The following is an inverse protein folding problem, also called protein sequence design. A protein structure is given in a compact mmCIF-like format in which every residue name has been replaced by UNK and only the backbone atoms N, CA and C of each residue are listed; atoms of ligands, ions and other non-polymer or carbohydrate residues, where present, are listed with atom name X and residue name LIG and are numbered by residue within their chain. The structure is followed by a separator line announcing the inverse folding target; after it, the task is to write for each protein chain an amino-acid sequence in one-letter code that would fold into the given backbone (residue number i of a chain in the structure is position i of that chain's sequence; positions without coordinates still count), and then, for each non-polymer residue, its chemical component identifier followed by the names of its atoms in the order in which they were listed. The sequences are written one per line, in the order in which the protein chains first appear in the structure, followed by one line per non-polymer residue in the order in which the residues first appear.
data_IF_659432260777
#
_entry.id   IF_659432260777
#
_cell.length_a   1.000
_cell.length_b   1.000
_cell.length_c   1.000
_cell.angle_alpha   90.00
_cell.angle_beta   90.00
_cell.angle_gamma   90.00
#
_symmetry.space_group_name_H-M   'P 1'
#
loop_
_entity.id
_entity.type
_entity.pdbx_description
1 polymer ?
#
# COMPACT_ATOMS: atom_id res chain seq x y z
N UNK A 1 4.86 -33.51 1.40
CA UNK A 1 4.13 -32.44 1.80
C UNK A 1 3.78 -32.28 3.06
N UNK A 2 4.18 -33.33 4.00
CA UNK A 2 3.26 -32.95 5.25
C UNK A 2 5.09 -32.43 6.31
N UNK A 3 6.12 -32.23 5.44
CA UNK A 3 7.17 -31.24 6.24
C UNK A 3 7.36 -30.26 5.72
N UNK A 4 6.48 -29.64 4.44
CA UNK A 4 5.98 -28.05 4.31
C UNK A 4 5.06 -27.34 5.17
N UNK A 5 4.17 -28.56 5.92
CA UNK A 5 3.48 -28.13 6.37
C UNK A 5 3.69 -27.45 7.93
N UNK A 6 4.68 -28.39 8.18
CA UNK A 6 5.09 -28.34 9.58
C UNK A 6 6.10 -27.36 10.04
N UNK A 7 6.77 -26.91 8.38
CA UNK A 7 7.77 -26.27 8.53
C UNK A 7 7.49 -24.52 8.11
N UNK A 8 6.37 -24.69 7.80
CA UNK A 8 5.37 -23.48 8.06
C UNK A 8 4.37 -23.22 9.21
N UNK A 9 3.71 -23.83 9.98
CA UNK A 9 3.76 -23.48 11.36
C UNK A 9 4.88 -23.49 12.24
N UNK A 10 5.62 -23.85 12.09
CA UNK A 10 6.62 -23.05 12.92
C UNK A 10 7.10 -21.52 12.91
N UNK A 11 7.38 -21.62 11.45
CA UNK A 11 7.42 -20.28 11.50
C UNK A 11 6.33 -19.32 11.62
N UNK A 12 5.45 -19.57 11.33
CA UNK A 12 3.98 -18.79 11.54
C UNK A 12 4.14 -18.41 13.31
N UNK A 13 4.21 -19.68 13.96
CA UNK A 13 4.48 -19.60 15.36
C UNK A 13 5.95 -18.85 15.59
N UNK A 14 6.85 -18.37 15.07
CA UNK A 14 7.91 -17.63 15.20
C UNK A 14 7.45 -16.30 14.64
N UNK A 15 6.92 -15.44 13.69
CA UNK A 15 6.24 -14.35 13.10
C UNK A 15 5.30 -14.29 14.64
N UNK A 16 4.34 -14.90 15.23
CA UNK A 16 3.56 -14.37 15.70
C UNK A 16 4.14 -13.89 17.11
N UNK A 17 5.58 -14.76 17.47
CA UNK A 17 6.05 -14.46 18.77
C UNK A 17 7.01 -13.21 18.29
N UNK A 18 6.96 -13.27 17.41
CA UNK A 18 8.38 -11.76 17.08
C UNK A 18 7.81 -10.43 16.94
N UNK A 19 6.37 -10.31 16.10
CA UNK A 19 5.69 -9.21 16.31
C UNK A 19 4.17 -9.25 17.24
N UNK A 20 4.71 -9.88 18.08
CA UNK A 20 3.79 -9.92 19.40
C UNK A 20 3.78 -8.52 20.54
N UNK A 21 4.78 -7.86 20.16
CA UNK A 21 5.06 -7.00 21.05
C UNK A 21 4.25 -5.66 20.69
N UNK A 22 3.88 -5.58 19.23
CA UNK A 22 2.96 -4.51 18.28
C UNK A 22 1.29 -4.13 19.01
N UNK A 23 0.92 -5.46 19.72
CA UNK A 23 -0.22 -5.55 20.40
C UNK A 23 -0.32 -4.24 21.68
N UNK A 24 0.90 -4.20 22.42
CA UNK A 24 1.18 -3.37 22.95
C UNK A 24 2.12 -2.39 23.30
N UNK A 25 2.50 -1.95 22.16
CA UNK A 25 3.03 -0.85 21.95
C UNK A 25 2.84 0.45 21.63
N UNK A 26 3.11 1.50 22.31
CA UNK A 26 2.26 2.71 22.48
C UNK A 26 2.65 3.02 21.21
N UNK A 27 1.47 3.75 20.91
CA UNK A 27 1.02 4.40 19.22
C UNK A 27 0.76 6.08 19.92
N UNK A 28 0.59 7.31 19.03
CA UNK A 28 0.24 8.43 18.72
C UNK A 28 -1.43 8.55 18.47
N UNK A 29 -1.44 7.28 17.21
CA UNK A 29 -2.95 7.36 16.40
C UNK A 29 -4.03 6.17 17.26
N UNK A 30 -5.27 7.04 16.52
CA UNK A 30 -6.49 6.09 17.56
C UNK A 30 -6.32 4.55 17.27
N UNK A 31 -6.47 3.73 18.09
CA UNK A 31 -6.40 2.63 17.14
C UNK A 31 -8.12 2.29 17.28
N UNK A 32 -8.12 1.66 16.30
CA UNK A 32 -9.85 1.60 15.82
C UNK A 32 -9.73 0.26 15.15
N UNK A 33 -10.98 -0.55 14.81
CA UNK A 33 -11.26 -1.69 14.26
C UNK A 33 -12.56 -1.19 13.14
N UNK A 34 -12.16 -1.46 11.49
CA UNK A 34 -13.29 -1.51 10.72
C UNK A 34 -13.98 -2.82 10.27
N UNK A 35 -15.24 -2.93 10.72
CA UNK A 35 -15.95 -4.56 11.12
C UNK A 35 -16.34 -4.53 9.61
N UNK A 36 -16.34 -6.03 9.03
CA UNK A 36 -16.59 -6.38 7.92
C UNK A 36 -17.42 -7.70 8.07
N UNK A 37 -18.47 -8.12 7.25
CA UNK A 37 -19.55 -8.65 6.97
C UNK A 37 -18.56 -10.01 7.13
N UNK A 38 -19.17 -10.75 8.17
CA UNK A 38 -18.60 -12.32 7.59
C UNK A 38 -17.31 -12.30 8.06
N UNK A 39 -16.46 -11.59 8.07
CA UNK A 39 -15.10 -11.42 7.91
C UNK A 39 -14.55 -11.13 9.60
N UNK A 40 -13.09 -11.37 9.70
CA UNK A 40 -12.75 -10.85 10.64
C UNK A 40 -12.40 -8.85 10.63
N UNK A 41 -12.64 -8.27 11.62
CA UNK A 41 -12.36 -6.55 11.73
C UNK A 41 -11.05 -6.31 10.76
N UNK A 42 -10.76 -5.30 10.22
CA UNK A 42 -9.63 -4.49 10.12
C UNK A 42 -9.28 -3.55 11.11
N UNK A 43 -7.86 -4.02 11.75
CA UNK A 43 -7.78 -3.11 12.68
C UNK A 43 -6.76 -2.12 11.89
N UNK A 44 -7.04 -0.59 12.38
CA UNK A 44 -6.50 0.57 11.67
C UNK A 44 -5.91 1.63 12.86
N UNK A 45 -5.02 2.26 12.38
CA UNK A 45 -4.47 3.76 13.27
C UNK A 45 -4.92 4.75 12.67
N UNK A 46 -6.27 5.52 13.27
CA UNK A 46 -6.27 6.82 12.96
C UNK A 46 -5.70 8.45 13.01
N UNK A 47 -5.57 9.12 12.09
CA UNK A 47 -5.10 9.78 12.76
C UNK A 47 -5.83 11.15 11.72
N UNK A 48 -6.03 12.47 12.83
CA UNK A 48 -7.12 13.64 12.24
C UNK A 48 -6.05 14.71 12.17
N UNK A 49 -6.14 15.38 11.36
CA UNK A 49 -6.14 16.91 11.07
C UNK A 49 -6.55 17.97 12.05
N UNK A 50 -5.86 18.97 12.08
CA UNK A 50 -6.39 20.22 12.87
C UNK A 50 -7.39 20.60 12.45
N UNK A 51 -8.00 20.54 11.21
CA UNK A 51 -9.43 20.85 10.19
C UNK A 51 -9.92 19.12 10.27
N UNK A 52 -11.18 18.87 10.82
CA UNK A 52 -12.16 18.00 10.64
C UNK A 52 -13.52 17.80 9.98
N UNK A 53 -13.29 19.14 8.70
CA UNK A 53 -14.48 19.11 8.18
C UNK A 53 -13.56 18.84 6.30
N UNK A 54 -15.14 18.12 5.73
CA UNK A 54 -14.41 17.65 4.26
C UNK A 54 -13.29 17.46 3.73
N UNK A 55 -12.60 16.40 4.72
CA UNK A 55 -11.31 16.27 4.90
C UNK A 55 -10.71 15.35 3.67
N UNK A 56 -9.78 15.23 2.70
CA UNK A 56 -9.42 14.03 2.36
C UNK A 56 -9.29 12.93 3.03
N UNK A 57 -8.72 11.67 2.36
CA UNK A 57 -8.50 10.80 3.54
C UNK A 57 -6.89 10.02 2.18
N UNK A 58 -5.98 10.00 3.38
CA UNK A 58 -5.18 9.03 2.91
C UNK A 58 -5.03 7.48 3.63
N UNK A 59 -5.03 6.52 2.88
CA UNK A 59 -4.65 5.12 3.64
C UNK A 59 -3.54 4.52 2.96
N UNK A 60 -2.84 4.36 4.58
CA UNK A 60 -1.39 4.03 4.51
C UNK A 60 -1.09 2.87 4.82
N UNK A 61 -0.69 1.57 3.41
CA UNK A 61 -0.43 0.44 4.03
C UNK A 61 1.27 -0.15 4.27
N UNK A 62 1.40 -0.68 5.83
CA UNK A 62 2.58 -0.68 5.76
C UNK A 62 3.65 -1.98 5.19
N UNK A 63 4.81 -2.34 5.26
CA UNK A 63 5.54 -2.65 4.43
C UNK A 63 5.82 -4.35 5.37
N UNK A 64 7.06 -4.43 5.43
CA UNK A 64 7.36 -5.95 6.26
C UNK A 64 6.93 -7.63 5.23
N UNK A 65 7.79 -7.15 3.93
CA UNK A 65 6.87 -8.36 2.82
C UNK A 65 5.72 -9.86 3.47
N UNK A 66 4.59 -8.87 4.05
CA UNK A 66 3.34 -9.79 4.40
C UNK A 66 3.42 -10.34 5.28
N UNK A 67 4.71 -10.57 6.22
CA UNK A 67 5.24 -11.11 7.79
C UNK A 67 5.58 -10.30 8.73
N UNK A 68 6.00 -9.38 8.23
CA UNK A 68 6.96 -8.50 9.38
C UNK A 68 5.94 -7.10 9.20
N UNK A 69 6.86 -6.26 9.99
CA UNK A 69 6.45 -4.77 10.60
C UNK A 69 4.79 -4.84 10.56
N UNK A 70 3.77 -3.58 11.53
CA UNK A 70 2.86 -3.36 11.82
C UNK A 70 3.01 -1.80 11.35
N UNK A 71 1.34 -1.28 11.78
CA UNK A 71 0.98 -0.05 11.42
C UNK A 71 1.83 0.81 12.35
N UNK A 72 1.96 0.49 13.38
CA UNK A 72 2.75 0.81 14.26
C UNK A 72 4.35 1.64 14.12
N UNK A 73 4.59 0.48 13.22
CA UNK A 73 6.04 1.08 12.73
C UNK A 73 5.89 2.42 11.57
N UNK A 74 5.06 2.53 10.94
CA UNK A 74 4.51 4.04 10.72
C UNK A 74 3.78 5.07 11.49
N UNK A 75 3.66 4.87 12.90
CA UNK A 75 3.09 5.43 13.31
C UNK A 75 2.72 7.20 13.40
N UNK A 76 4.32 7.80 13.52
CA UNK A 76 4.74 8.73 13.76
C UNK A 76 4.79 9.52 12.24
N UNK A 77 4.91 8.56 11.11
CA UNK A 77 5.29 8.93 9.65
C UNK A 77 3.50 9.59 9.51
N UNK A 78 2.26 8.48 9.71
CA UNK A 78 1.18 8.93 9.46
C UNK A 78 0.82 10.07 10.46
N UNK A 79 0.90 10.17 11.27
CA UNK A 79 0.68 11.53 11.99
C UNK A 79 1.10 12.72 11.35
N UNK A 80 2.25 12.81 11.06
CA UNK A 80 2.83 14.21 10.04
C UNK A 80 2.57 13.83 8.96
N UNK A 81 2.07 13.38 7.72
CA UNK A 81 1.20 12.57 6.85
C UNK A 81 -0.26 13.49 7.10
N UNK A 82 -0.59 13.39 8.15
CA UNK A 82 -2.01 14.23 8.72
C UNK A 82 -1.96 15.45 8.63
N UNK A 83 -0.99 16.04 9.52
CA UNK A 83 -0.55 17.62 9.78
C UNK A 83 -0.06 17.86 8.22
N UNK A 84 0.12 17.36 7.29
CA UNK A 84 1.43 18.14 6.52
C UNK A 84 0.19 18.20 5.10
N UNK A 85 -0.61 16.82 5.32
CA UNK A 85 -1.93 16.97 3.90
C UNK A 85 -3.35 17.33 4.42
N UNK A 86 -3.56 17.63 5.56
CA UNK A 86 -4.57 18.08 6.31
C UNK A 86 -5.54 16.97 5.91
N UNK A 87 -5.26 16.32 5.99
CA UNK A 87 -5.88 14.82 5.68
C UNK A 87 -5.97 13.66 6.61
N UNK A 88 -7.79 12.81 6.82
CA UNK A 88 -7.48 11.85 7.42
C UNK A 88 -6.65 11.08 6.80
N UNK A 89 -5.36 10.53 7.64
CA UNK A 89 -4.79 9.42 7.60
C UNK A 89 -5.48 7.90 8.56
N UNK A 90 -5.33 6.68 7.61
CA UNK A 90 -5.68 5.38 7.73
C UNK A 90 -4.94 4.47 7.47
N UNK A 91 -4.21 4.29 8.59
CA UNK A 91 -2.80 3.46 8.82
C UNK A 91 -3.40 2.07 8.59
N UNK A 92 -3.47 1.06 8.11
CA UNK A 92 -4.08 -0.19 7.84
C UNK A 92 -2.80 -1.20 8.39
N UNK A 93 -3.29 -2.19 9.23
CA UNK A 93 -2.77 -3.25 10.01
C UNK A 93 -3.02 -4.41 9.26
N UNK A 94 -2.86 -4.90 8.10
CA UNK A 94 -3.58 -5.91 7.27
C UNK A 94 -2.97 -7.51 8.21
N UNK A 95 -4.04 -8.45 7.97
CA UNK A 95 -3.51 -9.96 8.87
C UNK A 95 -2.22 -10.49 7.93
N UNK A 96 -1.74 -10.53 8.55
CA UNK A 96 -0.03 -11.18 7.58
C UNK A 96 -0.41 -12.32 7.17
N UNK A 97 0.58 -12.94 6.30
CA UNK A 97 0.12 -14.19 5.47
C UNK A 97 0.36 -15.70 6.50
N UNK A 98 0.77 -14.99 7.76
CA UNK A 98 0.74 -16.06 8.39
C UNK A 98 -0.67 -16.45 9.43
N UNK A 99 -1.18 -15.44 9.40
CA UNK A 99 -3.04 -15.07 9.78
C UNK A 99 -4.10 -15.73 8.56
N UNK A 100 -3.42 -15.17 7.34
CA UNK A 100 -4.82 -14.65 6.60
C UNK A 100 -3.51 -14.96 4.80
N UNK A 101 -4.24 -15.69 4.23
CA UNK A 101 -3.00 -15.51 2.64
C UNK A 101 -4.58 -15.21 1.69
N UNK A 102 -3.38 -14.66 0.55
CA UNK A 102 -4.15 -14.19 -0.49
C UNK A 102 -5.48 -14.74 -0.82
N UNK A 103 -6.02 -13.61 -0.93
CA UNK A 103 -6.17 -12.06 -1.46
C UNK A 103 -6.89 -11.70 -0.13
N UNK A 104 -6.98 -11.93 1.09
CA UNK A 104 -7.54 -11.13 2.28
C UNK A 104 -6.61 -10.08 2.77
N UNK A 105 -5.30 -9.94 2.58
CA UNK A 105 -4.93 -8.41 3.30
C UNK A 105 -5.00 -7.77 1.97
N UNK A 106 -5.80 -8.05 0.92
CA UNK A 106 -6.17 -6.92 -0.31
C UNK A 106 -7.48 -6.71 -0.46
N UNK A 107 -8.41 -8.06 0.00
CA UNK A 107 -9.53 -7.82 0.25
C UNK A 107 -9.52 -6.23 1.65
N UNK A 108 -8.76 -6.62 2.34
CA UNK A 108 -9.18 -5.63 3.69
C UNK A 108 -8.82 -3.76 3.72
N UNK A 109 -7.87 -3.91 2.66
CA UNK A 109 -7.72 -2.33 1.86
C UNK A 109 -8.70 -1.97 1.43
N UNK A 110 -9.29 -2.68 0.09
CA UNK A 110 -10.28 -3.06 -0.60
C UNK A 110 -11.37 -2.54 0.68
N UNK A 111 -11.88 -3.36 0.94
CA UNK A 111 -13.02 -3.24 2.40
C UNK A 111 -12.91 -1.91 3.03
N UNK A 112 -11.90 -2.03 3.96
CA UNK A 112 -11.49 0.12 4.21
C UNK A 112 -11.74 1.02 3.48
N UNK A 113 -11.83 0.98 2.29
CA UNK A 113 -11.72 2.57 1.56
C UNK A 113 -13.51 2.03 1.15
N UNK A 114 -14.14 0.97 0.80
CA UNK A 114 -15.50 0.97 0.88
C UNK A 114 -16.31 1.49 1.85
N UNK A 115 -15.85 1.10 3.19
CA UNK A 115 -16.45 1.49 4.91
C UNK A 115 -16.40 3.23 4.67
N UNK A 116 -15.14 3.84 4.23
CA UNK A 116 -14.73 4.75 4.36
C UNK A 116 -15.62 6.11 3.60
N UNK A 117 -16.33 5.22 2.59
CA UNK A 117 -16.78 5.94 0.93
C UNK A 117 -18.37 5.93 1.64
N UNK A 118 -19.11 4.44 2.66
CA UNK A 118 -20.16 4.37 3.39
C UNK A 118 -20.33 5.24 4.79
N UNK A 119 -19.08 6.00 5.29
CA UNK A 119 -19.37 6.53 6.66
C UNK A 119 -18.53 7.59 6.77
N UNK A 120 -18.69 8.16 5.34
CA UNK A 120 -18.16 9.60 5.18
C UNK A 120 -18.24 10.59 5.64
N UNK A 121 -19.96 10.89 5.58
CA UNK A 121 -20.83 12.03 6.47
C UNK A 121 -20.35 11.73 7.80
N UNK A 122 -20.12 10.67 8.83
CA UNK A 122 -19.72 10.70 9.72
C UNK A 122 -18.53 11.01 10.09
N UNK A 123 -17.72 10.43 8.99
CA UNK A 123 -16.35 10.71 9.41
C UNK A 123 -15.91 12.22 9.65
N UNK A 124 -16.93 13.10 8.24
CA UNK A 124 -16.62 14.27 8.22
C UNK A 124 -15.12 14.38 7.05
N UNK A 125 -15.05 13.45 6.02
CA UNK A 125 -14.34 12.78 5.01
C UNK A 125 -15.33 13.16 3.47
N UNK A 126 -14.55 13.21 2.82
CA UNK A 126 -14.60 13.42 1.37
C UNK A 126 -14.55 12.07 0.76
N UNK A 127 -15.58 11.41 0.34
CA UNK A 127 -15.59 9.87 -0.30
C UNK A 127 -14.73 9.89 -1.88
N UNK A 128 -15.20 10.40 -1.99
CA UNK A 128 -14.28 10.94 -3.46
C UNK A 128 -12.67 11.25 -3.62
N UNK A 129 -12.29 11.88 -2.34
CA UNK A 129 -10.72 12.04 -1.95
C UNK A 129 -9.79 11.37 -1.25
N UNK A 130 -10.40 9.91 -2.02
CA UNK A 130 -9.07 8.97 -1.19
C UNK A 130 -7.96 8.42 -1.98
N UNK A 131 -6.70 8.25 -1.29
CA UNK A 131 -5.90 7.60 -1.86
C UNK A 131 -5.42 6.39 -0.99
N UNK A 132 -4.77 5.13 -1.99
CA UNK A 132 -3.60 4.65 -1.43
C UNK A 132 -2.62 4.89 -1.44
N UNK A 133 -1.93 4.44 -0.20
CA UNK A 133 -0.55 4.50 -0.51
C UNK A 133 0.21 3.45 0.62
N UNK A 134 1.59 2.84 -0.16
CA UNK A 134 1.80 2.22 0.60
C UNK A 134 3.75 1.55 -0.09
N UNK A 135 4.56 0.92 0.66
CA UNK A 135 5.76 0.53 0.43
C UNK A 135 6.04 -0.94 0.49
N UNK A 136 6.76 -1.21 -0.34
CA UNK A 136 7.38 -2.59 -0.54
C UNK A 136 5.73 -3.76 -0.88
N UNK A 137 6.02 -4.70 0.31
CA UNK A 137 4.40 -5.37 0.92
C UNK A 137 3.31 -4.52 0.44
N UNK A 138 3.50 -3.27 1.17
CA UNK A 138 2.22 -2.56 1.10
C UNK A 138 2.07 -1.70 -0.45
N UNK A 139 3.21 -1.76 -0.97
CA UNK A 139 2.85 -1.15 -2.37
C UNK A 139 2.35 -2.18 -3.38
N UNK A 140 2.44 -3.55 -3.31
CA UNK A 140 2.04 -4.80 -3.59
C UNK A 140 0.42 -4.86 -3.24
N UNK A 141 -0.10 -4.75 -1.99
CA UNK A 141 -1.54 -4.38 -1.34
C UNK A 141 -2.26 -2.89 -1.92
N UNK A 142 -1.24 -2.12 -1.99
CA UNK A 142 -2.00 -0.66 -2.61
C UNK A 142 -2.36 -1.07 -4.36
N UNK A 143 -1.51 -1.56 -4.68
CA UNK A 143 -2.02 -2.02 -6.73
C UNK A 143 -2.96 -3.03 -6.39
N UNK A 144 -2.99 -4.24 -6.13
CA UNK A 144 -3.88 -5.14 -5.34
C UNK A 144 -5.59 -4.80 -4.90
N UNK A 145 -5.39 -3.93 -4.20
CA UNK A 145 -6.68 -3.38 -3.98
C UNK A 145 -7.07 -2.37 -4.54
N UNK A 146 -6.40 -1.13 -5.41
CA UNK A 146 -6.82 -0.71 -6.44
C UNK A 146 -7.29 -1.07 -7.45
N UNK A 147 -6.82 -2.63 -8.03
CA UNK A 147 -7.55 -3.59 -9.06
C UNK A 147 -8.80 -4.17 -8.48
N UNK A 148 -8.88 -4.46 -7.20
CA UNK A 148 -10.06 -4.72 -6.50
C UNK A 148 -11.28 -4.35 -7.14
N UNK A 149 -10.77 -2.96 -6.29
CA UNK A 149 -11.86 -1.57 -6.10
C UNK A 149 -12.10 -1.01 -7.73
N UNK A 150 -11.31 -0.70 -8.94
CA UNK A 150 -11.60 -0.91 -10.13
C UNK A 150 -12.84 -2.10 -10.95
N UNK A 151 -11.99 -3.20 -10.54
CA UNK A 151 -13.24 -3.92 -11.10
C UNK A 151 -14.90 -3.71 -10.36
N UNK A 152 -14.53 -3.42 -8.87
CA UNK A 152 -16.79 -3.42 -8.58
C UNK A 152 -16.81 -1.78 -8.69
N UNK A 153 -16.14 -1.07 -10.12
CA UNK A 153 -16.48 0.30 -9.89
C UNK A 153 -16.44 1.08 -8.95
N UNK A 154 -15.97 1.24 -7.92
CA UNK A 154 -15.27 2.08 -6.83
C UNK A 154 -14.44 3.09 -7.06
N UNK A 155 -14.05 4.13 -7.23
CA UNK A 155 -13.21 4.63 -7.66
C UNK A 155 -12.92 5.79 -6.65
N UNK A 156 -11.32 6.09 -6.93
CA UNK A 156 -10.37 6.71 -5.54
C UNK A 156 -9.98 7.48 -6.47
N UNK A 157 -9.14 9.03 -5.39
CA UNK A 157 -8.39 9.61 -6.07
C UNK A 157 -6.98 8.89 -6.71
N UNK A 158 -6.33 8.36 -5.88
CA UNK A 158 -4.95 7.56 -6.54
C UNK A 158 -4.53 6.68 -6.12
N UNK A 159 -3.61 6.11 -6.65
CA UNK A 159 -2.84 5.54 -5.65
C UNK A 159 -1.61 5.92 -5.95
N UNK A 160 -0.44 6.02 -4.83
CA UNK A 160 0.70 5.63 -5.12
C UNK A 160 1.68 4.94 -4.15
N UNK A 161 2.40 3.93 -5.34
CA UNK A 161 3.20 2.91 -4.56
C UNK A 161 4.75 3.71 -4.95
N UNK A 162 5.06 2.61 -3.61
CA UNK A 162 6.84 2.97 -3.51
C UNK A 162 7.37 1.50 -2.85
N UNK A 163 8.71 1.56 -3.87
CA UNK A 163 9.60 0.48 -4.23
C UNK A 163 8.81 -1.06 -3.99
N UNK A 164 7.62 -0.76 -4.85
CA UNK A 164 6.53 -2.31 -5.11
C UNK A 164 6.78 -3.35 -5.16
N UNK A 165 6.88 -4.49 -4.58
CA UNK A 165 6.24 -5.73 -5.22
C UNK A 165 5.23 -6.28 -5.92
N UNK A 166 5.50 -6.35 -7.26
CA UNK A 166 4.48 -6.38 -8.31
C UNK A 166 4.42 -7.65 -8.97
N UNK A 167 5.49 -8.43 -8.74
CA UNK A 167 5.31 -9.55 -10.07
C UNK A 167 6.03 -10.87 -9.20
N UNK A 168 4.40 -11.93 -9.04
CA UNK A 168 5.25 -13.09 -8.78
C UNK A 168 5.37 -14.28 -9.76
N UNK A 169 5.25 -14.02 -10.95
CA UNK A 169 5.48 -14.90 -11.73
C UNK A 169 6.99 -15.00 -12.47
N UNK A 170 7.79 -14.27 -11.74
CA UNK A 170 8.57 -14.22 -12.00
C UNK A 170 9.17 -13.80 -14.20
N UNK A 171 8.47 -13.22 -14.42
CA UNK A 171 8.28 -12.82 -15.65
C UNK A 171 8.72 -11.51 -15.95
N UNK A 172 9.17 -10.71 -14.88
CA UNK A 172 9.86 -9.24 -14.76
C UNK A 172 11.29 -9.77 -13.83
N UNK A 173 12.67 -9.60 -14.33
CA UNK A 173 13.39 -10.17 -13.75
C UNK A 173 13.66 -9.19 -12.61
N UNK A 174 14.11 -9.70 -11.27
CA UNK A 174 14.62 -8.90 -10.19
C UNK A 174 16.07 -9.52 -9.75
N UNK A 175 16.45 -8.53 -9.39
CA UNK A 175 18.32 -8.50 -8.90
C UNK A 175 18.41 -8.93 -7.75
N UNK A 176 17.80 -9.81 -6.86
CA UNK A 176 18.07 -10.12 -5.89
C UNK A 176 19.67 -10.98 -5.84
N UNK A 177 20.07 -10.82 -4.95
CA UNK A 177 21.97 -11.23 -4.68
C UNK A 177 21.49 -13.01 -4.57
N UNK A 178 22.29 -13.99 -5.34
CA UNK A 178 22.47 -15.11 -4.75
C UNK A 178 22.39 -15.66 -3.26
N UNK A 179 21.45 -16.50 -2.95
CA UNK A 179 21.14 -17.06 -1.59
C UNK A 179 20.36 -16.02 -0.68
N UNK A 180 19.67 -14.91 -1.53
CA UNK A 180 18.58 -13.93 -0.57
C UNK A 180 17.72 -14.57 0.30
N UNK A 181 17.63 -15.06 1.24
CA UNK A 181 17.05 -15.54 2.28
C UNK A 181 15.76 -14.97 2.44
N UNK A 182 15.48 -13.69 2.88
CA UNK A 182 14.32 -13.27 2.94
C UNK A 182 13.51 -13.32 1.56
N UNK A 183 13.94 -13.21 0.33
CA UNK A 183 13.42 -13.71 -1.27
C UNK A 183 12.65 -14.54 -0.76
N UNK A 184 13.52 -15.86 -1.18
CA UNK A 184 13.13 -17.21 -1.05
C UNK A 184 12.16 -17.55 0.34
N UNK A 185 12.13 -17.13 1.53
CA UNK A 185 11.27 -17.18 2.38
C UNK A 185 10.00 -16.40 2.16
N UNK A 186 9.69 -14.76 1.37
CA UNK A 186 8.80 -14.80 0.70
C UNK A 186 7.97 -15.70 0.24
N UNK A 187 8.62 -16.29 -1.02
CA UNK A 187 7.44 -17.19 -1.88
C UNK A 187 7.37 -18.74 -0.94
N UNK A 188 8.35 -18.63 -0.39
CA UNK A 188 8.31 -20.30 0.85
C UNK A 188 6.72 -19.95 1.30
N UNK A 189 6.51 -18.39 2.18
CA UNK A 189 5.10 -18.16 2.95
C UNK A 189 4.18 -17.83 2.09
N UNK A 190 4.11 -17.31 1.08
CA UNK A 190 2.73 -17.77 0.05
C UNK A 190 2.48 -19.09 -0.16
N UNK A 191 0.95 -19.41 -0.50
CA UNK A 191 1.01 -20.32 -0.45
C UNK A 191 1.10 -21.44 -1.54
N UNK A 192 1.45 -22.58 -1.69
CA UNK A 192 2.07 -23.22 -3.35
C UNK A 192 1.17 -22.97 -4.52
N UNK A 193 -0.35 -22.70 -3.82
CA UNK A 193 -1.08 -22.77 -4.98
C UNK A 193 -1.51 -21.68 -5.36
N UNK A 194 -0.78 -20.83 -5.41
CA UNK A 194 -0.80 -19.21 -5.84
C UNK A 194 -1.93 -18.78 -7.15
N UNK A 195 -2.61 -18.78 -7.70
CA UNK A 195 -3.30 -18.09 -8.85
C UNK A 195 -2.18 -16.86 -9.68
N UNK A 196 -0.82 -17.48 -9.94
CA UNK A 196 0.56 -16.69 -10.18
C UNK A 196 -0.65 -15.77 -11.49
N UNK A 197 -1.10 -16.32 -12.28
CA UNK A 197 -1.82 -15.30 -13.61
C UNK A 197 -3.28 -14.42 -13.17
N UNK A 198 -3.13 -14.27 -11.63
CA UNK A 198 -3.86 -13.13 -10.78
C UNK A 198 -3.56 -12.08 -11.30
N UNK A 199 -4.31 -10.71 -11.72
CA UNK A 199 -4.27 -9.58 -11.93
C UNK A 199 -3.64 -9.07 -10.59
N UNK A 200 -4.42 -9.27 -9.49
CA UNK A 200 -3.99 -8.41 -8.11
C UNK A 200 -3.04 -8.98 -7.63
N UNK A 201 -2.30 -10.31 -7.71
CA UNK A 201 -1.19 -10.76 -7.00
C UNK A 201 0.07 -10.52 -8.00
N UNK A 202 0.13 -10.53 -9.27
CA UNK A 202 1.04 -10.00 -10.10
C UNK A 202 0.70 -8.98 -11.11
N UNK A 203 0.40 -7.80 -10.39
CA UNK A 203 -0.25 -6.52 -11.33
C UNK A 203 0.93 -6.22 -12.33
N UNK A 204 2.14 -6.33 -12.00
CA UNK A 204 2.89 -6.06 -13.72
C UNK A 204 3.09 -6.49 -14.51
N UNK A 205 2.82 -8.59 -13.97
CA UNK A 205 3.16 -9.13 -15.66
C UNK A 205 1.65 -9.47 -15.77
N UNK A 206 0.24 -9.62 -14.97
CA UNK A 206 -1.09 -9.77 -15.18
C UNK A 206 -2.27 -8.88 -15.53
N UNK A 207 -1.82 -7.72 -15.01
CA UNK A 207 -3.02 -6.68 -15.39
C UNK A 207 -3.28 -6.43 -16.81
N UNK A 208 -4.14 -6.34 -17.11
CA UNK A 208 -5.08 -6.34 -18.27
C UNK A 208 -5.56 -4.90 -18.82
N UNK A 209 -5.66 -4.60 -20.12
CA UNK A 209 -6.52 -3.72 -20.51
C UNK A 209 -7.10 -2.81 -20.17
N UNK A 210 -8.01 -3.85 -19.88
CA UNK A 210 -9.90 -3.95 -19.27
C UNK A 210 -9.11 -2.86 -18.25
N UNK A 211 -8.83 -3.93 -17.45
CA UNK A 211 -8.31 -3.47 -15.79
C UNK A 211 -7.72 -2.22 -15.79
N UNK A 212 -6.78 -2.17 -16.29
CA UNK A 212 -6.03 -0.70 -16.47
C UNK A 212 -6.45 0.63 -17.16
N UNK A 213 -7.54 0.26 -17.58
CA UNK A 213 -8.34 1.31 -18.55
C UNK A 213 -9.06 2.06 -17.28
N UNK A 214 -9.59 1.01 -16.30
CA UNK A 214 -10.76 1.38 -15.25
C UNK A 214 -10.03 2.30 -13.95
N UNK A 215 -8.52 1.64 -13.45
CA UNK A 215 -8.12 2.37 -12.56
C UNK A 215 -7.56 4.37 -12.29
N UNK A 216 -7.98 4.69 -11.26
CA UNK A 216 -7.41 5.90 -11.17
C UNK A 216 -6.13 5.81 -11.32
N UNK A 217 -5.49 7.61 -11.27
CA UNK A 217 -3.80 8.10 -11.68
C UNK A 217 -3.19 7.07 -10.25
N UNK A 218 -2.40 7.05 -10.76
CA UNK A 218 -1.20 6.90 -9.96
C UNK A 218 0.18 7.73 -10.12
N UNK A 219 0.98 7.29 -9.04
CA UNK A 219 2.22 7.65 -8.78
C UNK A 219 3.04 5.92 -8.55
N UNK A 220 4.63 6.16 -9.38
CA UNK A 220 5.32 5.37 -9.08
C UNK A 220 6.64 5.79 -8.23
N UNK A 221 7.05 5.29 -7.32
CA UNK A 221 8.67 5.59 -6.59
C UNK A 221 9.05 4.59 -6.86
N UNK A 222 10.74 4.83 -7.50
CA UNK A 222 11.35 2.87 -7.61
C UNK A 222 12.72 3.73 -6.97
N UNK A 223 13.57 2.78 -6.27
CA UNK A 223 14.46 2.91 -6.16
C UNK A 223 16.17 2.08 -6.69
N UNK A 224 17.33 3.36 -7.29
CA UNK A 224 17.96 2.39 -8.37
C UNK A 224 19.00 1.50 -7.40
N UNK A 225 19.22 1.44 -6.34
CA UNK A 225 19.54 0.27 -5.65
C UNK A 225 18.61 -0.73 -4.67
N UNK A 226 17.41 -0.81 -5.77
CA UNK A 226 16.35 -1.87 -5.23
C UNK A 226 16.43 -2.81 -6.05
N UNK A 227 16.21 -4.20 -5.82
CA UNK A 227 16.26 -5.58 -6.23
C UNK A 227 15.01 -5.70 -7.18
N UNK A 228 13.90 -4.43 -6.44
CA UNK A 228 12.27 -4.47 -6.86
C UNK A 228 12.34 -3.16 -8.05
N UNK A 229 13.11 -2.78 -8.57
CA UNK A 229 13.24 -1.78 -9.26
C UNK A 229 12.83 -2.04 -10.63
N UNK A 230 12.97 -3.26 -11.37
CA UNK A 230 12.45 -3.77 -13.00
C UNK A 230 10.64 -3.77 -12.63
N UNK A 231 10.33 -4.24 -11.54
CA UNK A 231 8.82 -4.29 -11.19
C UNK A 231 7.84 -3.18 -11.30
N UNK A 232 8.62 -1.93 -10.80
CA UNK A 232 8.16 -0.78 -10.18
C UNK A 232 7.73 -0.03 -11.52
N UNK A 233 9.08 0.17 -12.75
CA UNK A 233 9.25 1.07 -14.00
C UNK A 233 8.38 0.02 -14.64
N UNK A 234 8.05 -1.23 -14.75
CA UNK A 234 7.32 -2.04 -15.46
C UNK A 234 5.69 -1.78 -15.54
N UNK A 235 5.18 -1.62 -13.99
CA UNK A 235 3.94 -1.03 -13.91
C UNK A 235 4.06 0.29 -14.43
N UNK A 236 4.54 1.34 -13.87
CA UNK A 236 4.59 2.22 -14.53
C UNK A 236 4.64 2.37 -15.74
N UNK A 237 5.27 1.84 -17.02
CA UNK A 237 5.33 1.87 -18.36
C UNK A 237 3.80 1.53 -18.30
N UNK A 238 3.04 0.49 -17.79
CA UNK A 238 1.88 -0.06 -18.35
C UNK A 238 0.62 1.26 -18.33
N UNK A 239 1.13 1.78 -16.87
CA UNK A 239 -0.04 2.84 -16.64
C UNK A 239 0.39 3.92 -17.15
N UNK A 240 1.40 4.45 -17.65
CA UNK A 240 1.80 5.61 -19.10
C UNK A 240 0.80 5.23 -19.79
N UNK A 241 0.88 4.00 -20.95
CA UNK A 241 0.34 3.41 -22.26
C UNK A 241 -1.51 4.04 -21.92
N UNK A 242 -2.08 3.76 -20.71
CA UNK A 242 -3.68 4.04 -20.06
C UNK A 242 -3.66 4.96 -19.74
N UNK A 243 -2.76 5.61 -19.86
CA UNK A 243 -2.98 7.31 -19.60
C UNK A 243 -3.32 7.44 -17.89
N UNK A 244 -2.97 6.47 -17.27
CA UNK A 244 -3.14 6.60 -15.80
C UNK A 244 -1.77 6.72 -14.78
N UNK A 245 -0.78 6.98 -15.24
CA UNK A 245 0.60 7.49 -14.47
C UNK A 245 0.81 8.86 -14.31
N UNK A 246 0.50 9.70 -13.09
CA UNK A 246 0.87 10.45 -13.19
C UNK A 246 2.46 10.80 -12.90
N UNK A 247 3.13 10.33 -12.29
CA UNK A 247 4.21 10.46 -12.56
C UNK A 247 5.48 8.95 -12.10
N UNK A 248 6.23 9.32 -12.69
CA UNK A 248 7.23 8.05 -12.38
C UNK A 248 8.63 8.82 -11.31
N UNK A 249 8.71 8.43 -10.02
CA UNK A 249 10.08 9.15 -9.45
C UNK A 249 11.44 7.92 -9.13
N UNK A 250 12.17 8.24 -9.96
CA UNK A 250 13.35 7.41 -9.48
C UNK A 250 14.93 8.18 -8.72
N UNK A 251 14.81 7.84 -7.59
CA UNK A 251 16.19 7.63 -6.52
C UNK A 251 16.91 6.93 -6.92
N UNK A 252 18.21 7.65 -7.91
CA UNK A 252 19.07 6.82 -8.07
C UNK A 252 20.14 5.92 -7.15
N UNK A 253 19.74 6.81 -5.93
CA UNK A 253 20.71 6.22 -4.78
C UNK A 253 20.12 5.94 -3.62
N UNK A 254 19.07 5.57 -3.94
CA UNK A 254 18.00 5.21 -3.03
C UNK A 254 18.20 3.44 -2.68
N UNK A 255 17.56 2.90 -1.69
CA UNK A 255 17.50 1.45 -1.43
C UNK A 255 16.24 0.54 -1.46
N UNK A 256 16.05 -0.51 -1.39
CA UNK A 256 14.47 -1.10 -1.06
C UNK A 256 14.56 -0.51 0.69
N UNK A 257 13.11 -0.11 1.04
CA UNK A 257 12.64 0.77 2.03
C UNK A 257 13.79 2.15 2.44
N UNK A 258 13.98 2.80 1.62
CA UNK A 258 14.85 3.87 2.12
C UNK A 258 13.71 4.92 2.80
N UNK A 259 12.46 5.07 2.73
CA UNK A 259 11.53 6.02 2.66
C UNK A 259 10.94 5.22 4.97
N UNK A 260 11.36 3.96 4.78
CA UNK A 260 11.02 3.96 6.34
C UNK A 260 11.86 3.61 7.21
N UNK A 261 13.18 3.62 6.58
CA UNK A 261 14.22 3.46 8.12
C UNK A 261 14.72 4.33 8.68
N UNK A 262 14.70 4.52 9.83
CA UNK A 262 15.03 5.54 10.88
C UNK A 262 16.06 6.12 10.76
N UNK A 263 16.72 7.03 11.07
CA UNK A 263 17.63 8.54 10.91
C UNK A 263 18.92 8.02 11.11
N UNK A 264 18.87 7.21 12.30
CA UNK A 264 19.92 6.65 13.63
C UNK A 264 20.36 5.56 12.95
N UNK A 265 19.64 5.03 11.86
CA UNK A 265 20.30 3.17 11.19
C UNK A 265 20.81 3.98 9.80
N UNK A 266 20.41 4.74 9.14
CA UNK A 266 21.27 5.21 7.68
C UNK A 266 20.82 6.54 7.58
N UNK A 267 22.00 7.35 8.51
CA UNK A 267 22.11 8.95 8.24
C UNK A 267 21.95 9.13 6.74
N UNK A 268 22.84 9.34 6.19
CA UNK A 268 22.93 9.26 4.78
C UNK A 268 21.64 9.40 3.81
N UNK A 269 21.06 8.53 3.97
CA UNK A 269 19.89 8.47 3.52
C UNK A 269 18.39 9.74 4.18
N UNK A 270 18.85 10.55 5.32
CA UNK A 270 17.65 10.94 5.72
C UNK A 270 17.18 12.89 4.52
N UNK A 271 18.25 12.82 3.86
CA UNK A 271 18.00 13.62 2.71
C UNK A 271 17.18 13.30 1.98
N UNK A 272 17.20 11.93 1.40
CA UNK A 272 16.37 10.89 0.42
C UNK A 272 15.41 10.65 0.97
N UNK A 273 14.95 10.61 2.48
CA UNK A 273 13.53 10.17 2.90
C UNK A 273 13.33 11.47 3.18
N UNK A 274 13.39 12.41 3.63
CA UNK A 274 12.17 13.78 3.95
C UNK A 274 12.36 14.29 1.93
N UNK A 275 13.12 14.25 1.25
CA UNK A 275 12.79 14.77 -0.17
C UNK A 275 11.39 14.05 -0.47
N UNK A 276 11.57 12.37 -0.16
CA UNK A 276 10.49 11.02 -0.86
C UNK A 276 8.74 11.41 -0.13
N UNK A 277 9.17 11.91 1.03
CA UNK A 277 7.94 12.51 1.86
C UNK A 277 7.50 13.42 1.33
N UNK A 278 8.49 14.93 1.37
CA UNK A 278 7.79 15.91 0.67
C UNK A 278 7.24 15.60 -0.74
N UNK A 279 7.63 14.95 -1.65
CA UNK A 279 7.62 14.72 -2.93
C UNK A 279 5.69 13.82 -2.74
N UNK A 280 5.58 12.80 -1.78
CA UNK A 280 4.50 12.19 -1.41
C UNK A 280 3.44 13.13 -1.34
N UNK A 281 3.79 13.99 -0.41
CA UNK A 281 2.76 15.02 -0.22
C UNK A 281 2.21 16.01 -1.10
N UNK A 282 3.19 16.15 -1.89
CA UNK A 282 2.95 17.52 -3.52
C UNK A 282 1.79 15.94 -4.25
N UNK A 283 2.30 15.16 -4.43
CA UNK A 283 1.83 13.86 -5.29
C UNK A 283 0.28 14.12 -4.59
N UNK A 284 -0.25 13.67 -3.36
CA UNK A 284 -0.95 13.57 -3.09
C UNK A 284 -2.17 14.63 -3.14
N UNK A 285 -1.73 15.68 -2.86
CA UNK A 285 -2.34 16.83 -3.35
C UNK A 285 -3.11 17.31 -4.63
N UNK A 286 -1.92 16.89 -5.62
CA UNK A 286 -2.26 17.24 -6.80
C UNK A 286 -3.16 15.38 -7.67
N UNK A 287 -2.91 14.68 -7.11
CA UNK A 287 -4.22 13.55 -6.89
C UNK A 287 -5.29 14.18 -6.31
N UNK A 288 -5.64 14.81 -5.48
CA UNK A 288 -7.03 15.44 -4.76
C UNK A 288 -7.54 16.42 -5.26
N UNK A 289 -6.57 17.05 -6.28
CA UNK A 289 -7.04 18.07 -6.96
C UNK A 289 -7.88 17.69 -8.29
N UNK A 290 -7.30 16.91 -9.02
CA UNK A 290 -7.86 16.22 -10.34
C UNK A 290 -9.27 15.78 -10.45
N UNK A 291 -9.42 15.14 -9.04
CA UNK A 291 -10.90 14.14 -8.63
C UNK A 291 -11.86 15.42 -8.11
N UNK A 292 -11.03 16.77 -7.57
CA UNK A 292 -12.23 17.71 -7.36
C UNK A 292 -12.63 18.59 -8.40
N UNK A 293 -12.11 18.76 -9.47
CA UNK A 293 -12.66 19.05 -10.80
C UNK A 293 -13.29 18.36 -11.72
N UNK A 294 -13.02 16.87 -11.51
CA UNK A 294 -14.22 15.82 -12.49
C UNK A 294 -15.46 16.02 -11.64
N UNK A 295 -15.75 16.20 -10.60
CA UNK A 295 -17.10 16.43 -10.04
C UNK A 295 -17.95 17.85 -10.17
N UNK A 296 -17.12 18.92 -10.36
CA UNK A 296 -17.99 20.25 -10.63
C UNK A 296 -17.94 20.48 -12.44
N UNK A 297 -17.58 19.99 -12.38
CA UNK A 297 -17.77 19.76 -14.24
C UNK A 297 -19.28 18.66 -14.57
N UNK A 298 -19.47 17.74 -13.61
CA UNK A 298 -20.57 17.08 -13.92
C UNK A 298 -21.83 18.32 -13.15
N UNK A 299 -21.68 18.77 -11.86
CA UNK A 299 -22.60 19.74 -11.71
C UNK A 299 -22.90 20.99 -12.19
N UNK A 300 -22.41 21.37 -13.14
CA UNK A 300 -22.19 22.16 -14.43
C UNK A 300 -23.50 21.82 -15.71
N UNK A 301 -23.34 20.68 -16.50
CA UNK A 301 -24.08 19.73 -17.22
C UNK A 301 -25.38 19.35 -17.25
N UNK A 302 -25.86 19.06 -15.70
CA UNK A 302 -26.93 18.84 -15.13
C UNK A 302 -28.55 20.07 -14.90
#
# INVERSE_FOLDING_TARGET
MAFTAIKRAVMNARFHKINKHYETDPVVGDRSFIPREGKDPVEVLFYYPEQRENMPVFVQIHGGAWVGMDAVDDDRYCKRLSEELGAFVVNVNYKRLYDRSFPYPQEEVADTVKWLKTHAKQLGVDPDRIILSGGSAGGHLTAGAAILLAREGVQIAGQITEVPFLDFTHTIPIDFPEGDKLYKLMFELYPPKLPLDSEVLSPAAKITDRTLSKLSPAVVIVCGKDPLHPQGEHYAQLLKKHGKLLDLKIYKDGYHGFGTEKAEEKPEQDKLREDCFRYKVEKAKELYAMRGEKNHGKTENA
#
